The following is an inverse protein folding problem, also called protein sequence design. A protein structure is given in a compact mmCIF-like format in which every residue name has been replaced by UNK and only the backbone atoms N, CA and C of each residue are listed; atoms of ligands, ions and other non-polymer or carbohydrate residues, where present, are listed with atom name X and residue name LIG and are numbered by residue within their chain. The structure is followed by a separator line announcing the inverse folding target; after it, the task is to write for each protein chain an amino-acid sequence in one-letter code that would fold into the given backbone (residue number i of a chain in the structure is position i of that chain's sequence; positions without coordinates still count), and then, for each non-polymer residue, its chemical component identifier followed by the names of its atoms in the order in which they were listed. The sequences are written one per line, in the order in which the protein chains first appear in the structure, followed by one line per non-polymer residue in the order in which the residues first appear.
data_IF_493454481253
#
_entry.id   IF_493454481253
#
_cell.length_a   1.000
_cell.length_b   1.000
_cell.length_c   1.000
_cell.angle_alpha   90.00
_cell.angle_beta   90.00
_cell.angle_gamma   90.00
#
_symmetry.space_group_name_H-M   'P 1'
#
loop_
_entity.id
_entity.type
_entity.pdbx_description
1 polymer ?
#
# COMPACT_ATOMS: atom_id res chain seq x y z
N UNK A 1 -9.42 -6.87 14.29
CA UNK A 1 -9.18 -6.33 12.76
C UNK A 1 -9.07 -4.95 12.61
N UNK A 2 -7.75 -4.45 12.16
CA UNK A 2 -7.13 -3.15 13.09
C UNK A 2 -7.33 -2.41 11.26
N UNK A 3 -7.96 -2.72 10.16
CA UNK A 3 -8.04 -2.09 8.86
C UNK A 3 -9.19 -0.67 9.21
N UNK A 4 -8.50 0.35 8.97
CA UNK A 4 -9.61 1.50 8.99
C UNK A 4 -9.57 2.07 7.37
N UNK A 5 -10.27 3.23 7.11
CA UNK A 5 -10.54 4.44 5.83
C UNK A 5 -10.06 5.84 6.90
N UNK A 6 -9.39 6.28 6.29
CA UNK A 6 -8.94 8.03 6.08
C UNK A 6 -9.63 8.82 5.42
N UNK A 7 -10.68 9.51 5.76
CA UNK A 7 -11.14 10.71 5.43
C UNK A 7 -10.40 11.46 6.03
N UNK A 8 -10.57 12.79 4.71
CA UNK A 8 -10.16 14.67 5.15
C UNK A 8 -11.17 15.41 4.98
N UNK A 9 -11.04 15.85 5.90
CA UNK A 9 -12.12 16.79 6.58
C UNK A 9 -11.89 18.32 6.94
N UNK A 10 -12.68 19.08 5.87
CA UNK A 10 -11.85 21.13 6.12
C UNK A 10 -12.01 21.25 7.82
N UNK A 11 -11.45 21.68 8.72
CA UNK A 11 -11.73 21.63 10.19
C UNK A 11 -13.14 23.23 10.54
N UNK A 12 -12.79 24.36 9.38
CA UNK A 12 -13.51 25.42 9.69
C UNK A 12 -14.67 25.14 9.11
N UNK A 13 -15.03 24.62 7.69
CA UNK A 13 -16.36 24.04 7.02
C UNK A 13 -16.86 22.99 7.48
N UNK A 14 -16.29 21.79 8.52
CA UNK A 14 -16.84 20.93 8.59
C UNK A 14 -17.25 20.18 7.56
N UNK A 15 -16.57 20.12 6.11
CA UNK A 15 -17.45 19.68 5.11
C UNK A 15 -15.77 18.79 4.62
N UNK A 16 -16.27 17.37 4.05
CA UNK A 16 -15.87 16.43 3.71
C UNK A 16 -15.12 16.28 2.51
N UNK A 17 -13.81 16.35 2.05
CA UNK A 17 -13.32 16.13 1.18
C UNK A 17 -13.83 14.88 0.19
N UNK A 18 -13.54 15.09 -0.92
CA UNK A 18 -13.60 13.85 -1.77
C UNK A 18 -12.38 12.83 -1.50
N UNK A 19 -10.78 13.44 -1.00
CA UNK A 19 -10.51 12.06 -0.78
C UNK A 19 -10.43 11.27 0.32
N UNK A 20 -9.74 10.16 0.23
CA UNK A 20 -9.98 9.04 0.75
C UNK A 20 -8.85 8.25 0.78
N UNK A 21 -8.09 7.69 1.67
CA UNK A 21 -7.24 6.57 1.74
C UNK A 21 -7.92 4.98 2.53
N UNK A 22 -8.08 4.56 1.71
CA UNK A 22 -8.62 2.90 2.43
C UNK A 22 -7.77 1.63 2.67
N UNK A 23 -8.11 0.83 2.68
CA UNK A 23 -6.96 -0.25 3.22
C UNK A 23 -6.06 0.15 4.35
N UNK A 24 -6.07 1.22 5.06
CA UNK A 24 -5.27 2.00 6.20
C UNK A 24 -4.88 0.63 7.54
N UNK A 25 -3.75 0.78 7.95
CA UNK A 25 -3.63 -0.19 8.92
C UNK A 25 -1.92 0.24 9.85
N UNK A 26 -2.01 0.71 10.57
CA UNK A 26 -0.81 1.28 11.30
C UNK A 26 -0.26 2.38 10.79
N UNK A 27 -0.69 3.49 10.44
CA UNK A 27 -0.21 4.32 9.34
C UNK A 27 0.20 5.51 10.06
N UNK A 28 1.52 5.93 9.93
CA UNK A 28 2.00 7.61 10.12
C UNK A 28 1.18 7.79 9.43
N UNK A 29 0.95 9.39 9.62
CA UNK A 29 0.20 10.53 8.58
C UNK A 29 1.11 11.36 9.17
N UNK A 30 1.68 12.24 8.00
CA UNK A 30 2.76 13.67 8.09
C UNK A 30 2.50 14.58 7.06
N UNK A 31 1.67 15.63 6.97
CA UNK A 31 1.53 16.86 6.37
C UNK A 31 3.19 17.58 5.98
N UNK A 32 2.90 17.33 4.39
CA UNK A 32 3.42 18.88 3.99
C UNK A 32 3.60 20.11 4.37
N UNK A 33 4.84 20.67 4.34
CA UNK A 33 5.03 21.99 5.09
C UNK A 33 4.06 23.17 3.86
N UNK A 34 3.83 22.70 2.73
CA UNK A 34 3.24 23.37 2.23
C UNK A 34 1.90 23.55 1.95
N UNK A 35 1.20 22.33 2.82
CA UNK A 35 -0.52 21.87 3.19
C UNK A 35 -1.19 21.21 2.14
N UNK A 36 -0.28 20.72 0.67
CA UNK A 36 -0.77 19.92 -0.52
C UNK A 36 -1.08 18.72 -0.04
N UNK A 37 -0.97 18.26 0.75
CA UNK A 37 -0.70 16.68 0.98
C UNK A 37 -0.29 15.80 2.15
N UNK A 38 -0.17 14.84 2.17
CA UNK A 38 0.39 13.82 3.46
C UNK A 38 0.81 12.65 3.02
N UNK A 39 2.40 12.38 3.26
CA UNK A 39 3.05 11.18 3.80
C UNK A 39 1.99 10.31 4.77
N UNK A 40 1.67 9.06 3.77
CA UNK A 40 1.33 8.14 5.24
C UNK A 40 1.92 6.28 4.80
N UNK A 41 1.99 5.80 5.60
CA UNK A 41 2.44 4.44 5.52
C UNK A 41 0.98 3.29 5.70
N UNK A 42 1.21 2.38 4.96
CA UNK A 42 0.10 1.36 4.03
C UNK A 42 0.62 0.03 3.74
N UNK A 43 -0.06 -1.29 3.22
CA UNK A 43 0.61 -2.60 3.45
C UNK A 43 0.68 -2.62 1.87
N UNK A 44 1.15 -3.82 1.26
CA UNK A 44 1.18 -3.33 -0.27
C UNK A 44 0.03 -4.94 -0.53
N UNK A 45 -0.79 -4.61 -1.61
CA UNK A 45 -2.17 -5.02 -2.22
C UNK A 45 -3.23 -4.35 -1.48
N UNK A 46 -2.60 -2.83 -0.80
CA UNK A 46 -4.09 -2.13 -1.12
C UNK A 46 -4.43 -1.12 -2.39
N UNK A 47 -3.52 -1.41 -3.01
CA UNK A 47 -3.72 -0.44 -4.14
C UNK A 47 -4.61 -1.34 -5.35
N UNK A 48 -4.01 -2.46 -5.89
CA UNK A 48 -4.28 -3.56 -7.05
C UNK A 48 -5.73 -4.14 -6.55
N UNK A 49 -6.67 -3.63 -5.83
CA UNK A 49 -7.54 -3.99 -5.12
C UNK A 49 -8.94 -3.32 -6.03
N UNK A 50 -8.94 -1.92 -6.28
CA UNK A 50 -9.61 -0.95 -6.63
C UNK A 50 -10.91 -1.69 -8.06
N UNK A 51 -10.23 -2.94 -8.44
CA UNK A 51 -11.06 -3.41 -9.92
C UNK A 51 -11.70 -4.55 -9.39
N UNK A 52 -11.85 -5.47 -8.14
CA UNK A 52 -12.83 -6.55 -7.60
C UNK A 52 -13.97 -6.05 -7.00
N UNK A 53 -15.23 -5.02 -7.61
CA UNK A 53 -16.30 -5.26 -7.32
C UNK A 53 -17.12 -6.63 -7.87
N UNK A 54 -17.82 -7.01 -7.01
CA UNK A 54 -18.66 -8.57 -7.48
C UNK A 54 -18.13 -9.73 -8.18
N UNK A 55 -17.78 -10.53 -7.69
CA UNK A 55 -18.14 -11.69 -8.28
C UNK A 55 -18.03 -12.97 -6.96
N UNK A 56 -19.38 -12.89 -6.38
CA UNK A 56 -20.03 -14.49 -5.88
C UNK A 56 -18.77 -15.04 -5.24
N UNK A 57 -19.30 -15.72 -4.36
CA UNK A 57 -19.37 -16.69 -3.18
C UNK A 57 -19.62 -17.96 -4.11
N UNK A 58 -18.49 -19.07 -4.11
CA UNK A 58 -19.09 -20.54 -4.14
C UNK A 58 -17.94 -21.16 -3.14
N UNK A 59 -18.64 -22.13 -2.31
CA UNK A 59 -18.13 -23.26 -1.64
C UNK A 59 -17.83 -24.38 -2.21
N UNK A 60 -16.85 -24.80 -2.42
CA UNK A 60 -16.41 -26.22 -2.52
C UNK A 60 -16.59 -27.05 -2.21
N UNK A 61 -17.73 -27.80 -2.67
CA UNK A 61 -18.18 -29.22 -3.36
C UNK A 61 -17.34 -29.95 -4.21
N UNK A 62 -16.87 -31.02 -3.56
CA UNK A 62 -16.44 -32.11 -4.83
C UNK A 62 -17.33 -32.81 -5.81
N UNK A 63 -16.77 -33.04 -6.96
CA UNK A 63 -17.61 -33.92 -7.77
C UNK A 63 -16.51 -34.49 -9.19
N UNK A 64 -15.82 -34.98 -9.31
CA UNK A 64 -15.21 -35.93 -10.29
C UNK A 64 -15.64 -35.50 -11.93
N UNK A 65 -15.12 -35.58 -12.67
CA UNK A 65 -15.03 -35.88 -14.09
C UNK A 65 -13.87 -36.28 -14.72
N UNK A 66 -13.64 -36.80 -15.49
CA UNK A 66 -12.50 -38.01 -16.38
C UNK A 66 -12.37 -37.24 -17.87
N UNK A 67 -11.36 -37.27 -18.69
CA UNK A 67 -11.02 -37.26 -20.03
C UNK A 67 -11.07 -36.52 -21.20
N UNK A 68 -10.12 -36.24 -21.97
CA UNK A 68 -10.24 -36.66 -23.19
C UNK A 68 -8.89 -35.19 -23.56
N UNK A 69 -7.39 -35.58 -24.22
CA UNK A 69 -7.03 -35.64 -25.48
C UNK A 69 -6.76 -34.38 -25.80
N UNK A 70 -5.02 -33.75 -25.93
CA UNK A 70 -4.44 -33.67 -27.30
C UNK A 70 -4.74 -32.69 -27.96
N UNK A 71 -3.51 -31.60 -28.40
CA UNK A 71 -2.42 -31.73 -29.09
C UNK A 71 -2.02 -30.14 -29.47
N UNK A 72 -0.46 -30.18 -29.39
CA UNK A 72 0.40 -29.11 -30.12
C UNK A 72 0.41 -27.88 -30.53
N UNK A 73 1.79 -26.90 -30.47
CA UNK A 73 2.43 -25.82 -31.22
C UNK A 73 2.61 -24.59 -30.97
N UNK A 74 3.29 -24.12 -30.11
CA UNK A 74 4.32 -23.09 -30.14
C UNK A 74 3.36 -21.48 -30.96
N UNK A 75 3.68 -20.38 -30.02
CA UNK A 75 4.53 -19.23 -30.37
C UNK A 75 4.97 -18.12 -28.90
N UNK A 76 6.17 -18.25 -28.92
CA UNK A 76 6.59 -17.42 -28.01
C UNK A 76 6.03 -16.31 -26.51
N UNK A 77 6.80 -16.28 -25.60
CA UNK A 77 7.18 -15.02 -25.46
C UNK A 77 8.07 -15.06 -24.25
N UNK A 78 9.29 -14.75 -23.75
CA UNK A 78 10.37 -15.09 -22.29
C UNK A 78 9.95 -14.21 -21.85
N UNK A 79 8.54 -14.24 -20.69
CA UNK A 79 8.11 -13.79 -19.85
C UNK A 79 8.90 -13.14 -19.03
N UNK A 80 9.07 -11.64 -18.14
CA UNK A 80 10.33 -11.53 -17.46
C UNK A 80 9.76 -12.39 -16.01
N UNK A 81 10.70 -12.60 -15.41
CA UNK A 81 10.45 -13.36 -14.31
C UNK A 81 10.14 -12.09 -13.17
N UNK A 82 8.92 -11.56 -13.24
CA UNK A 82 8.46 -10.52 -12.44
C UNK A 82 8.18 -11.62 -11.09
N UNK A 83 8.94 -11.74 -10.02
CA UNK A 83 8.38 -12.27 -8.87
C UNK A 83 7.35 -11.43 -8.10
N UNK A 84 5.89 -11.89 -8.81
CA UNK A 84 4.74 -11.14 -8.15
C UNK A 84 5.16 -11.98 -6.75
N UNK A 85 5.94 -11.04 -5.60
CA UNK A 85 5.90 -11.18 -4.15
C UNK A 85 4.49 -10.51 -3.82
N UNK A 86 3.36 -11.10 -4.29
CA UNK A 86 2.24 -10.66 -3.14
C UNK A 86 2.56 -11.25 -1.79
N UNK A 87 2.91 -10.81 -1.07
CA UNK A 87 3.14 -10.29 0.46
C UNK A 87 2.19 -8.61 0.76
N UNK A 88 0.85 -9.27 1.22
CA UNK A 88 0.11 -8.19 1.94
C UNK A 88 0.80 -7.82 3.05
N UNK A 89 2.43 -8.01 3.43
CA UNK A 89 2.66 -7.75 4.55
C UNK A 89 4.19 -6.95 4.94
N UNK A 90 4.04 -6.19 3.31
CA UNK A 90 5.20 -5.61 3.33
C UNK A 90 4.26 -3.78 3.61
N UNK A 91 4.93 -3.28 4.29
CA UNK A 91 4.54 -1.80 4.61
C UNK A 91 5.21 -0.73 3.47
N UNK A 92 4.36 0.13 3.26
CA UNK A 92 5.38 0.98 1.79
C UNK A 92 4.39 1.99 2.16
N UNK A 93 5.42 3.67 1.97
CA UNK A 93 5.11 5.18 2.64
C UNK A 93 4.63 5.57 0.74
N UNK A 94 3.85 6.35 0.86
CA UNK A 94 2.63 6.70 0.31
C UNK A 94 3.03 8.10 0.46
N UNK A 95 2.77 9.41 -0.91
CA UNK A 95 2.43 10.70 -0.43
C UNK A 95 1.11 10.88 -1.46
N UNK A 96 0.12 11.40 -0.29
CA UNK A 96 -1.16 11.49 -1.28
C UNK A 96 -0.86 12.86 -1.26
N UNK A 97 -1.27 13.56 -2.76
CA UNK A 97 -2.22 15.26 -3.24
C UNK A 97 -3.12 15.47 -2.77
N UNK A 98 -3.57 16.47 -1.85
CA UNK A 98 -4.81 17.06 -1.86
C UNK A 98 -5.63 17.05 -3.09
N UNK A 99 -6.79 16.85 -2.91
CA UNK A 99 -7.56 17.11 -4.01
C UNK A 99 -7.41 15.98 -5.06
N UNK A 100 -6.61 14.61 -5.38
CA UNK A 100 -6.30 13.91 -6.23
C UNK A 100 -6.65 12.46 -5.72
N UNK A 101 -7.35 12.16 -6.91
CA UNK A 101 -7.70 10.70 -6.24
C UNK A 101 -6.39 9.55 -6.06
N UNK A 102 -7.01 9.20 -4.77
CA UNK A 102 -5.60 7.83 -4.37
C UNK A 102 -5.03 6.88 -5.48
N UNK A 103 -5.38 6.46 -6.68
CA UNK A 103 -4.53 5.92 -7.52
C UNK A 103 -4.02 6.92 -8.00
N UNK A 104 -3.19 7.95 -7.52
CA UNK A 104 -2.21 9.12 -8.39
C UNK A 104 -1.40 9.17 -6.99
N UNK A 105 -1.42 8.61 -5.94
CA UNK A 105 -0.56 8.59 -4.97
C UNK A 105 0.39 8.07 -5.43
N UNK A 106 1.75 8.73 -4.47
CA UNK A 106 3.67 8.02 -5.02
C UNK A 106 3.67 7.34 -4.02
N UNK A 107 4.33 6.09 -4.61
CA UNK A 107 5.21 5.20 -3.45
C UNK A 107 6.42 5.74 -3.71
N UNK A 108 7.06 5.94 -2.09
CA UNK A 108 8.31 6.63 -1.99
C UNK A 108 9.61 5.57 -1.25
N UNK A 109 8.69 4.74 -0.75
CA UNK A 109 9.67 3.65 -0.21
C UNK A 109 8.63 2.51 0.66
N UNK A 110 9.59 1.19 0.41
CA UNK A 110 8.83 0.10 0.83
C UNK A 110 10.22 -0.99 1.37
N UNK A 111 9.03 -1.83 2.62
CA UNK A 111 10.29 -2.57 3.51
C UNK A 111 10.27 -4.10 2.30
N UNK A 112 11.22 -4.15 1.68
CA UNK A 112 11.96 -5.12 0.79
C UNK A 112 12.66 -6.07 1.31
N UNK A 113 13.27 -7.10 0.96
CA UNK A 113 14.22 -8.00 1.49
C UNK A 113 15.46 -7.34 2.25
N UNK A 114 15.65 -6.24 1.98
CA UNK A 114 17.05 -5.56 3.11
C UNK A 114 16.08 -5.01 3.94
N UNK A 115 14.98 -5.04 4.42
CA UNK A 115 13.83 -4.60 5.33
C UNK A 115 12.68 -5.26 5.66
N UNK A 116 13.13 -6.38 5.70
CA UNK A 116 11.76 -7.91 6.18
C UNK A 116 11.29 -7.85 7.09
N UNK A 117 10.30 -8.13 7.93
CA UNK A 117 9.55 -7.37 8.88
C UNK A 117 9.51 -6.18 9.53
N UNK A 118 10.46 -5.50 8.95
CA UNK A 118 10.09 -3.97 9.27
C UNK A 118 8.79 -2.92 8.91
N UNK A 119 8.24 -1.88 9.77
CA UNK A 119 7.93 -0.98 9.51
C UNK A 119 8.57 0.73 9.95
N UNK A 120 7.66 1.17 8.87
CA UNK A 120 7.97 2.81 8.98
C UNK A 120 7.17 3.71 10.07
N UNK A 121 7.69 4.30 10.33
CA UNK A 121 7.16 5.66 11.18
C UNK A 121 7.59 7.28 10.42
N UNK A 122 6.60 7.83 9.48
CA UNK A 122 7.24 9.04 9.07
C UNK A 122 7.00 10.40 9.61
N UNK A 123 7.79 11.36 9.36
CA UNK A 123 7.25 12.49 9.79
C UNK A 123 8.25 13.66 9.11
N UNK A 124 7.85 14.35 8.64
CA UNK A 124 7.92 15.36 7.77
C UNK A 124 8.68 16.53 9.01
N UNK A 125 9.78 17.29 8.80
CA UNK A 125 10.88 18.38 9.51
C UNK A 125 10.20 19.04 9.67
N UNK A 126 10.45 20.13 11.00
CA UNK A 126 9.84 21.29 10.93
C UNK A 126 10.63 22.51 9.88
N UNK A 127 10.85 22.46 8.96
CA UNK A 127 11.54 23.05 7.69
C UNK A 127 11.30 22.64 6.62
N UNK A 128 10.60 21.53 6.61
CA UNK A 128 9.98 20.69 5.68
C UNK A 128 11.01 20.42 4.24
N UNK A 129 12.09 20.58 4.70
CA UNK A 129 13.19 19.96 3.99
C UNK A 129 14.06 18.18 3.84
N UNK A 130 13.18 17.64 5.25
CA UNK A 130 13.37 16.52 4.77
C UNK A 130 11.84 15.57 5.32
N UNK A 131 11.55 14.76 4.79
CA UNK A 131 11.09 13.76 4.91
C UNK A 131 11.86 12.78 5.95
N UNK A 132 11.41 12.12 7.32
CA UNK A 132 11.91 11.49 7.97
C UNK A 132 11.52 10.21 8.47
N UNK A 133 12.02 8.84 8.23
CA UNK A 133 11.87 7.66 8.23
C UNK A 133 12.36 7.03 8.96
N UNK A 134 11.67 6.86 10.60
CA UNK A 134 12.57 5.59 11.74
C UNK A 134 11.68 4.27 11.03
N UNK A 135 12.68 3.16 11.17
CA UNK A 135 12.80 2.12 10.64
C UNK A 135 12.82 0.55 11.57
N UNK A 136 11.18 0.29 12.20
CA UNK A 136 11.75 -0.36 13.64
C UNK A 136 11.07 -1.88 13.11
N UNK A 137 11.66 -2.91 13.35
CA UNK A 137 11.29 -4.31 13.65
C UNK A 137 11.01 -4.46 14.81
N UNK A 138 9.60 -5.16 15.37
CA UNK A 138 8.88 -5.73 16.45
C UNK A 138 9.56 -5.01 17.46
N UNK A 139 9.53 -5.01 18.72
CA UNK A 139 10.09 -4.84 19.81
C UNK A 139 11.58 -4.44 19.85
N UNK A 140 12.87 -4.16 18.97
CA UNK A 140 13.58 -4.79 19.00
C UNK A 140 14.28 -3.13 19.13
N UNK A 141 15.29 -2.80 20.22
CA UNK A 141 15.74 -1.67 20.38
C UNK A 141 17.28 -1.24 19.90
N UNK A 142 16.68 -1.34 18.66
CA UNK A 142 17.32 -0.85 17.56
C UNK A 142 16.49 -0.16 16.14
N UNK A 143 16.92 0.87 15.39
CA UNK A 143 16.06 1.53 14.75
C UNK A 143 17.23 2.31 13.94
N UNK A 144 16.73 1.76 11.93
CA UNK A 144 17.36 2.58 10.90
C UNK A 144 16.36 4.10 10.90
N UNK A 145 17.17 4.54 10.31
CA UNK A 145 16.82 6.31 10.15
C UNK A 145 16.78 6.70 8.72
N UNK A 146 16.27 6.60 7.51
CA UNK A 146 15.90 7.09 6.68
C UNK A 146 15.61 8.53 6.53
N UNK A 147 16.31 9.80 5.69
CA UNK A 147 15.53 10.95 5.39
C UNK A 147 15.35 11.02 3.68
N UNK A 148 14.76 11.76 2.99
CA UNK A 148 14.61 12.29 1.85
C UNK A 148 14.60 13.60 1.52
#
# INVERSE_FOLDING_TARGET
SDWSTIYFMDIATRNKLDDVIIRNKFSSLSWTTDNRGIFYTTYAGALNNTNLTNSTKNENKIEENKDIKKQDETTNEVAPTTIEVTRNDIQEVYFHRLGTPRSSDICLARCTDDLDEHFFSVVTSDDGQYLIASISKGTLNENKLWFL
#
